data_IF_507583728561
#
_entry.id   IF_507583728561
#
_cell.length_a   1.000
_cell.length_b   1.000
_cell.length_c   1.000
_cell.angle_alpha   90.00
_cell.angle_beta   90.00
_cell.angle_gamma   90.00
#
_symmetry.space_group_name_H-M   'P 1'
#
loop_
_entity.id
_entity.type
_entity.pdbx_description
1 polymer ?
#
# COMPACT_ATOMS: atom_id res chain seq x y z
N UNK A 1 7.58 35.11 7.44
CA UNK A 1 6.39 34.53 6.19
C UNK A 1 6.82 33.12 5.97
N UNK A 2 5.63 32.02 6.25
CA UNK A 2 6.35 30.90 5.48
C UNK A 2 6.12 30.64 4.47
N UNK A 3 7.34 30.03 3.73
CA UNK A 3 7.39 29.71 2.16
C UNK A 3 6.04 28.88 1.68
N UNK A 4 5.42 29.41 0.73
CA UNK A 4 4.34 28.64 -0.06
C UNK A 4 5.15 27.36 -0.56
N UNK A 5 4.23 26.31 -0.53
CA UNK A 5 4.28 25.40 -0.83
C UNK A 5 3.60 24.46 -1.60
N UNK A 6 3.74 23.58 -3.17
CA UNK A 6 2.67 23.52 -3.79
C UNK A 6 2.66 21.67 -3.91
N UNK A 7 1.69 21.08 -3.39
CA UNK A 7 2.05 19.16 -3.33
C UNK A 7 1.48 18.95 -5.02
N UNK A 8 2.00 18.22 -5.29
CA UNK A 8 2.03 17.28 -6.69
C UNK A 8 1.99 16.05 -6.42
N UNK A 9 1.06 15.44 -6.98
CA UNK A 9 1.21 13.78 -6.93
C UNK A 9 2.13 13.62 -8.34
N UNK A 10 3.13 12.27 -7.49
CA UNK A 10 4.04 11.59 -8.09
C UNK A 10 3.85 10.34 -9.09
N UNK A 11 3.44 9.64 -9.65
CA UNK A 11 3.26 8.11 -10.19
C UNK A 11 4.21 7.79 -11.09
N UNK A 12 4.77 6.54 -10.53
CA UNK A 12 5.68 6.01 -11.32
C UNK A 12 5.53 4.25 -11.22
N UNK A 13 6.01 3.63 -12.40
CA UNK A 13 5.84 2.08 -12.23
C UNK A 13 6.59 1.42 -10.91
N UNK A 14 5.97 1.03 -10.65
CA UNK A 14 6.82 -0.05 -9.30
C UNK A 14 6.89 -1.69 -9.87
N UNK A 15 8.33 -2.09 -9.29
CA UNK A 15 8.51 -3.75 -9.39
C UNK A 15 7.80 -4.16 -9.08
N UNK A 16 7.10 -5.36 -9.96
CA UNK A 16 6.44 -6.50 -9.82
C UNK A 16 7.00 -7.56 -10.01
N UNK A 17 6.97 -8.73 -9.28
CA UNK A 17 7.62 -10.28 -9.29
C UNK A 17 7.09 -11.01 -10.53
N UNK A 18 5.91 -11.32 -10.70
CA UNK A 18 5.31 -11.70 -12.01
C UNK A 18 4.82 -10.74 -13.33
N UNK A 19 5.37 -9.58 -13.02
CA UNK A 19 5.31 -8.55 -14.49
C UNK A 19 3.73 -7.93 -14.41
N UNK A 20 3.03 -7.91 -13.64
CA UNK A 20 2.03 -7.66 -13.49
C UNK A 20 1.69 -6.10 -13.43
N UNK A 21 0.63 -4.89 -13.40
CA UNK A 21 1.08 -3.72 -13.27
C UNK A 21 0.94 -3.79 -11.81
N UNK A 22 1.80 -2.94 -11.61
CA UNK A 22 2.14 -1.72 -10.44
C UNK A 22 2.68 -0.93 -9.93
N UNK A 23 2.09 0.03 -9.46
CA UNK A 23 2.49 1.80 -9.63
C UNK A 23 2.27 2.38 -8.14
N UNK A 24 3.61 3.12 -8.19
CA UNK A 24 3.58 3.67 -6.71
C UNK A 24 2.91 4.95 -7.47
N UNK A 25 2.20 5.70 -6.17
CA UNK A 25 1.92 6.97 -6.20
C UNK A 25 2.05 7.75 -4.98
N UNK A 26 2.35 8.98 -4.96
CA UNK A 26 3.01 9.63 -3.80
C UNK A 26 2.79 11.55 -3.88
N UNK A 27 3.38 11.94 -2.85
CA UNK A 27 3.25 13.53 -2.38
C UNK A 27 4.79 14.18 -2.76
N UNK A 28 4.97 14.93 -3.52
CA UNK A 28 6.08 15.31 -3.53
C UNK A 28 6.19 17.34 -3.29
N UNK A 29 6.47 17.79 -3.13
CA UNK A 29 5.97 19.51 -3.02
C UNK A 29 7.18 20.04 -3.11
N UNK A 30 7.12 21.09 -4.38
CA UNK A 30 7.54 21.93 -5.13
C UNK A 30 6.98 23.45 -3.84
N UNK A 31 8.61 24.29 -4.75
CA UNK A 31 8.46 25.34 -3.95
C UNK A 31 7.88 26.43 -4.90
N UNK A 32 7.61 26.72 -5.86
CA UNK A 32 7.28 27.34 -7.64
C UNK A 32 6.35 26.17 -8.00
N UNK A 33 4.60 26.95 -8.17
CA UNK A 33 3.60 26.24 -9.12
C UNK A 33 3.88 25.65 -10.70
N UNK A 34 5.16 26.26 -10.74
CA UNK A 34 5.30 26.23 -12.60
C UNK A 34 6.41 25.44 -12.39
N UNK A 35 7.28 24.96 -11.52
CA UNK A 35 7.92 23.88 -11.29
C UNK A 35 7.87 22.36 -11.33
N UNK A 36 8.55 21.80 -12.56
CA UNK A 36 8.11 20.30 -12.11
C UNK A 36 9.16 19.57 -12.14
N UNK A 37 10.01 19.42 -10.64
CA UNK A 37 11.00 18.70 -10.45
C UNK A 37 10.90 17.06 -10.71
N UNK A 38 12.22 16.34 -12.00
CA UNK A 38 11.47 15.35 -11.95
C UNK A 38 11.75 14.12 -11.01
N UNK A 39 10.84 13.17 -10.50
CA UNK A 39 11.15 12.68 -9.00
C UNK A 39 12.31 12.11 -9.27
N UNK A 40 13.01 12.54 -8.41
CA UNK A 40 14.45 11.30 -7.98
C UNK A 40 13.76 9.99 -6.74
N UNK A 41 14.42 8.93 -7.02
CA UNK A 41 14.44 7.74 -6.18
C UNK A 41 14.73 8.18 -4.65
N UNK A 42 15.55 9.09 -4.39
CA UNK A 42 16.12 9.45 -3.13
C UNK A 42 14.78 10.37 -2.41
N UNK A 43 13.88 11.18 -3.31
CA UNK A 43 12.58 11.64 -2.82
C UNK A 43 11.39 10.49 -2.83
N UNK A 44 11.83 9.41 -3.12
CA UNK A 44 10.18 8.52 -3.05
C UNK A 44 10.39 8.14 -1.28
N UNK A 45 9.38 8.41 -1.00
CA UNK A 45 8.85 7.72 0.56
C UNK A 45 9.35 6.42 0.79
N UNK A 46 9.94 5.47 1.42
CA UNK A 46 10.47 4.37 1.85
C UNK A 46 9.20 3.62 2.38
N UNK A 47 8.58 4.20 3.35
CA UNK A 47 7.22 3.37 3.68
C UNK A 47 5.92 3.61 2.48
N UNK A 48 5.47 2.41 2.23
CA UNK A 48 4.83 2.29 1.76
C UNK A 48 3.66 1.42 2.08
N UNK A 49 2.11 1.97 1.60
CA UNK A 49 0.91 0.95 1.63
C UNK A 49 0.81 0.29 0.78
N UNK A 50 0.29 -0.55 0.81
CA UNK A 50 0.04 -2.19 -0.55
C UNK A 50 -1.13 -2.29 -0.04
N UNK A 51 -1.65 -1.70 -1.61
CA UNK A 51 -3.27 -1.76 -1.72
C UNK A 51 -3.08 -3.02 -3.28
N UNK A 52 -4.03 -3.66 -3.17
CA UNK A 52 -4.83 -5.02 -4.49
C UNK A 52 -6.17 -4.54 -5.22
N UNK A 53 -5.41 -3.76 -6.31
CA UNK A 53 -6.93 -4.21 -7.61
C UNK A 53 -7.27 -5.34 -7.68
N UNK A 54 -8.77 -5.90 -7.09
CA UNK A 54 -9.00 -7.15 -7.77
C UNK A 54 -9.87 -7.30 -8.40
N UNK A 55 -9.72 -5.94 -9.64
CA UNK A 55 -11.33 -5.95 -10.28
C UNK A 55 -10.82 -6.76 -12.05
N UNK A 56 -11.54 -7.40 -12.58
CA UNK A 56 -11.53 -7.83 -13.58
C UNK A 56 -10.57 -6.71 -14.81
N UNK A 57 -10.51 -5.18 -14.93
CA UNK A 57 -9.56 -4.22 -14.85
C UNK A 57 -8.07 -4.29 -14.30
N UNK A 58 -7.82 -4.81 -13.69
CA UNK A 58 -6.54 -4.78 -13.06
C UNK A 58 -5.48 -5.18 -13.46
N UNK A 59 -5.63 -5.84 -14.93
CA UNK A 59 -4.87 -5.83 -15.67
C UNK A 59 -4.53 -4.93 -16.64
N UNK A 60 -5.10 -4.00 -16.44
CA UNK A 60 -4.75 -2.76 -17.34
C UNK A 60 -3.95 -1.80 -16.64
N UNK A 61 -2.50 -1.59 -17.04
CA UNK A 61 -1.71 -0.51 -16.55
C UNK A 61 -2.31 0.92 -16.50
N UNK A 62 -3.24 1.05 -17.24
CA UNK A 62 -3.54 2.87 -17.23
C UNK A 62 -4.68 2.94 -16.47
N UNK A 63 -5.54 1.92 -15.84
CA UNK A 63 -6.60 1.57 -14.98
C UNK A 63 -5.60 1.47 -13.52
N UNK A 64 -4.65 0.44 -13.37
CA UNK A 64 -3.85 0.47 -12.05
C UNK A 64 -3.37 1.66 -11.62
N UNK A 65 -3.36 2.53 -12.76
CA UNK A 65 -2.22 3.87 -12.64
C UNK A 65 -3.44 4.92 -12.28
N UNK A 66 -4.77 4.56 -13.26
CA UNK A 66 -5.41 5.64 -12.37
C UNK A 66 -6.14 5.66 -11.08
N UNK A 67 -6.23 4.18 -10.46
CA UNK A 67 -6.52 3.78 -9.38
C UNK A 67 -5.52 4.55 -8.26
N UNK A 68 -4.08 4.10 -8.36
CA UNK A 68 -3.30 4.57 -7.36
C UNK A 68 -3.04 6.28 -7.61
N UNK A 69 -2.97 6.83 -8.40
CA UNK A 69 -3.17 8.15 -8.67
C UNK A 69 -4.92 8.45 -7.63
N UNK A 70 -5.82 8.28 -7.95
CA UNK A 70 -7.18 7.87 -7.12
C UNK A 70 -7.31 7.86 -5.97
N UNK A 71 -6.63 6.92 -5.55
CA UNK A 71 -6.46 6.62 -4.18
C UNK A 71 -5.18 7.51 -3.27
N UNK A 72 -4.29 8.22 -3.68
CA UNK A 72 -3.31 9.13 -2.95
C UNK A 72 -4.42 10.60 -3.16
N UNK A 73 -4.32 10.66 -4.56
CA UNK A 73 -5.19 12.04 -4.04
C UNK A 73 -6.34 12.24 -2.97
N UNK A 74 -7.25 10.99 -3.38
CA UNK A 74 -8.58 11.13 -2.17
C UNK A 74 -8.11 10.82 -0.80
N UNK A 75 -7.22 9.95 -0.05
CA UNK A 75 -7.10 10.03 1.08
C UNK A 75 -5.77 10.68 1.41
N UNK A 76 -5.33 11.49 0.96
CA UNK A 76 -3.65 11.88 0.89
C UNK A 76 -4.35 12.50 2.42
N UNK A 77 -4.77 13.98 2.43
CA UNK A 77 -5.59 14.84 3.84
C UNK A 77 -5.65 13.91 4.75
N UNK A 78 -5.81 12.68 5.19
CA UNK A 78 -6.44 11.78 6.13
C UNK A 78 -5.27 11.17 6.44
N UNK A 79 -4.07 10.82 5.55
CA UNK A 79 -3.15 10.14 6.30
C UNK A 79 -2.12 10.99 6.29
N UNK A 80 -1.69 12.39 5.82
CA UNK A 80 -0.96 13.21 6.24
C UNK A 80 -0.94 13.54 8.04
N UNK A 81 -0.86 12.69 9.01
CA UNK A 81 -0.25 12.71 10.36
C UNK A 81 1.39 12.85 10.58
N UNK A 82 1.25 14.04 11.00
CA UNK A 82 3.13 14.08 11.62
C UNK A 82 4.02 14.49 10.48
N UNK A 83 3.52 14.89 9.72
CA UNK A 83 4.44 15.24 8.10
C UNK A 83 5.47 13.86 7.67
N UNK A 84 5.37 12.94 8.08
CA UNK A 84 6.37 11.59 7.56
C UNK A 84 5.53 11.39 6.34
N UNK A 85 6.52 11.17 5.43
CA UNK A 85 6.33 10.64 4.13
C UNK A 85 5.66 9.38 3.81
N UNK A 86 4.54 9.32 3.61
CA UNK A 86 4.38 7.49 2.91
C UNK A 86 3.82 7.54 0.98
N UNK A 87 4.11 6.60 0.84
CA UNK A 87 3.57 6.37 -0.75
C UNK A 87 2.57 5.20 -0.72
N UNK A 88 1.39 5.31 -1.56
CA UNK A 88 0.58 4.28 -1.92
C UNK A 88 1.06 3.20 -3.30
N UNK A 89 0.78 1.61 -2.91
CA UNK A 89 1.43 1.17 -3.92
C UNK A 89 0.33 0.27 -4.57
N UNK A 90 -0.27 0.36 -5.78
CA UNK A 90 -1.49 -0.39 -6.10
C UNK A 90 -1.13 -1.71 -7.04
N UNK A 91 -0.87 -2.91 -6.62
CA UNK A 91 -0.90 -4.25 -7.35
C UNK A 91 -2.08 -3.87 -8.16
N UNK A 92 -2.42 -4.47 -9.46
CA UNK A 92 -2.90 -5.33 -10.47
C UNK A 92 -2.98 -6.72 -10.29
N UNK A 93 -4.04 -7.22 -9.61
CA UNK A 93 -4.37 -8.64 -9.38
C UNK A 93 -5.63 -8.91 -10.32
N UNK A 94 -5.98 -9.49 -11.28
CA UNK A 94 -7.05 -9.31 -11.80
C UNK A 94 -8.12 -10.62 -11.03
N UNK A 95 -9.11 -10.50 -10.59
CA UNK A 95 -9.42 -11.59 -10.55
C UNK A 95 -11.27 -11.41 -11.01
N UNK A 96 -11.91 -12.90 -11.48
CA UNK A 96 -13.27 -13.03 -11.93
C UNK A 96 -14.26 -11.96 -11.16
N UNK A 97 -15.12 -11.44 -11.44
CA UNK A 97 -16.29 -10.80 -10.85
C UNK A 97 -16.99 -12.35 -10.03
N UNK A 98 -16.89 -11.81 -8.39
CA UNK A 98 -17.80 -13.21 -7.89
C UNK A 98 -16.61 -14.54 -7.16
N UNK A 99 -15.37 -14.07 -7.23
CA UNK A 99 -14.18 -14.48 -6.47
C UNK A 99 -14.61 -14.55 -5.30
N UNK A 100 -14.69 -15.91 -4.21
CA UNK A 100 -14.80 -15.33 -3.25
C UNK A 100 -14.44 -14.83 -2.25
N UNK A 101 -14.65 -13.79 -1.09
CA UNK A 101 -13.65 -13.47 -0.14
C UNK A 101 -12.35 -13.82 0.27
N UNK A 102 -12.40 -15.43 0.58
CA UNK A 102 -11.47 -16.43 1.01
C UNK A 102 -10.19 -16.33 0.06
N UNK A 103 -10.98 -16.78 -0.97
CA UNK A 103 -9.81 -17.05 -2.08
C UNK A 103 -9.07 -15.96 -2.61
N UNK A 104 -9.89 -15.02 -2.79
CA UNK A 104 -9.41 -13.13 -2.63
C UNK A 104 -7.93 -12.77 -1.84
N UNK A 105 -8.46 -13.22 -0.56
CA UNK A 105 -7.25 -12.84 0.68
C UNK A 105 -6.56 -13.63 0.67
N UNK A 106 -6.35 -15.41 -0.01
CA UNK A 106 -5.54 -16.20 -0.03
C UNK A 106 -4.53 -15.91 -1.55
N UNK A 107 -5.13 -15.33 -2.77
CA UNK A 107 -4.29 -15.24 -3.85
C UNK A 107 -3.57 -13.46 -3.26
N UNK A 108 -4.02 -12.76 -2.82
CA UNK A 108 -3.69 -11.48 -2.44
C UNK A 108 -2.38 -11.56 -1.46
N UNK A 109 -2.94 -12.10 -0.47
CA UNK A 109 -1.38 -12.60 0.18
C UNK A 109 -0.54 -13.93 -0.21
N UNK A 110 -0.66 -14.69 -0.86
CA UNK A 110 0.23 -15.26 -1.59
C UNK A 110 0.87 -14.22 -2.82
N UNK A 111 0.69 -13.43 -3.26
CA UNK A 111 1.09 -12.85 -4.34
C UNK A 111 1.86 -11.34 -3.07
N UNK A 112 1.56 -10.94 -2.07
CA UNK A 112 2.51 -10.26 -1.33
C UNK A 112 3.78 -10.70 -0.90
N UNK A 113 3.69 -12.01 -0.55
CA UNK A 113 4.84 -12.73 -0.10
C UNK A 113 5.75 -12.82 -0.66
N UNK A 114 4.96 -13.18 -2.13
CA UNK A 114 6.09 -13.60 -3.55
C UNK A 114 6.85 -11.88 -3.61
N UNK A 115 6.40 -10.47 -3.44
CA UNK A 115 6.26 -9.32 -4.06
C UNK A 115 7.78 -9.20 -2.86
N UNK A 116 7.00 -9.73 -1.63
CA UNK A 116 8.19 -8.86 -0.53
C UNK A 116 10.12 -9.75 -0.64
N UNK A 117 9.21 -11.15 -0.96
CA UNK A 117 10.72 -12.23 -0.96
C UNK A 117 11.12 -11.47 -2.51
N UNK A 118 10.78 -11.08 -3.18
CA UNK A 118 11.72 -10.92 -5.12
C UNK A 118 11.92 -9.19 -4.36
N UNK A 119 11.81 -8.58 -3.34
CA UNK A 119 12.18 -7.17 -3.37
C UNK A 119 13.08 -7.12 -2.32
N UNK A 120 13.08 -8.16 -1.34
CA UNK A 120 14.24 -8.18 -0.38
C UNK A 120 15.79 -9.12 -1.16
N UNK A 121 15.17 -10.28 -2.20
CA UNK A 121 16.39 -10.70 -2.99
C UNK A 121 16.93 -9.60 -3.77
N UNK A 122 16.10 -8.14 -4.24
CA UNK A 122 17.32 -7.24 -4.91
C UNK A 122 18.22 -5.99 -4.03
N UNK A 123 17.92 -6.18 -2.97
CA UNK A 123 18.68 -5.56 -1.77
C UNK A 123 18.39 -4.22 -1.66
N UNK A 124 17.66 -3.73 -2.56
CA UNK A 124 17.07 -2.20 -3.14
C UNK A 124 16.52 -1.78 -2.36
N UNK A 125 16.80 -0.87 -1.17
CA UNK A 125 15.75 0.18 -0.39
C UNK A 125 14.54 0.86 -1.26
N UNK A 126 14.55 1.32 -2.53
CA UNK A 126 13.70 2.17 -3.27
C UNK A 126 12.37 1.71 -3.16
N UNK A 127 12.24 0.57 -3.40
CA UNK A 127 10.83 0.12 -3.23
C UNK A 127 10.28 -0.81 -2.05
N UNK A 128 11.12 -1.17 -1.09
CA UNK A 128 11.10 -1.85 0.08
C UNK A 128 9.47 -1.81 0.11
N UNK A 129 9.12 -3.17 0.75
CA UNK A 129 7.71 -3.27 1.32
C UNK A 129 8.03 -3.56 2.78
N UNK A 130 7.23 -2.72 3.60
CA UNK A 130 7.34 -2.80 4.93
C UNK A 130 6.72 -3.89 6.13
N UNK A 131 7.45 -4.56 6.82
CA UNK A 131 6.42 -5.17 7.47
C UNK A 131 5.74 -4.65 8.44
N UNK A 132 4.24 -5.10 8.99
CA UNK A 132 3.60 -4.75 9.74
C UNK A 132 4.43 -4.60 11.12
N UNK A 133 4.27 -3.10 11.88
CA UNK A 133 4.68 -3.30 13.35
C UNK A 133 3.95 -3.45 14.00
N UNK A 134 3.18 -4.70 14.08
CA UNK A 134 1.77 -4.69 14.92
C UNK A 134 2.34 -5.86 15.65
N UNK A 135 2.00 -6.42 16.85
CA UNK A 135 2.40 -6.93 17.30
C UNK A 135 2.09 -8.62 17.23
N UNK A 136 0.99 -8.82 16.14
CA UNK A 136 0.20 -10.33 16.18
C UNK A 136 0.71 -10.67 14.45
N UNK A 137 0.70 -9.42 13.97
CA UNK A 137 0.45 -10.01 12.17
C UNK A 137 1.96 -8.94 11.26
N UNK A 138 2.40 -10.12 10.41
CA UNK A 138 3.43 -9.58 10.21
C UNK A 138 3.18 -8.55 8.73
N UNK A 139 2.28 -8.88 8.21
CA UNK A 139 1.81 -8.47 7.01
C UNK A 139 0.87 -7.62 7.01
N UNK A 140 0.50 -6.71 6.56
CA UNK A 140 -1.45 -5.61 6.41
C UNK A 140 -1.23 -5.01 4.96
N UNK A 141 -2.50 -5.54 4.36
CA UNK A 141 -2.70 -4.67 3.12
C UNK A 141 -4.06 -4.33 2.66
N UNK A 142 -4.49 -3.51 1.64
CA UNK A 142 -5.92 -3.03 1.61
C UNK A 142 -6.05 -4.14 0.57
N UNK A 143 -7.52 -5.03 0.17
CA UNK A 143 -7.88 -5.32 -1.20
C UNK A 143 -8.79 -4.82 -1.19
N UNK A 144 -8.92 -4.28 -3.10
CA UNK A 144 -9.89 -2.98 -3.71
C UNK A 144 -10.88 -4.37 -4.55
N UNK A 145 -12.60 -4.55 -3.82
CA UNK A 145 -13.37 -5.32 -4.48
C UNK A 145 -13.97 -4.44 -6.17
N UNK A 146 -14.32 -3.43 -5.37
CA UNK A 146 -15.02 -2.59 -6.26
C UNK A 146 -14.33 -1.27 -5.98
N UNK A 147 -13.81 -0.88 -6.70
CA UNK A 147 -13.23 1.03 -6.71
C UNK A 147 -14.35 1.84 -7.18
N UNK A 148 -15.28 1.30 -7.77
CA UNK A 148 -15.86 2.12 -8.06
C UNK A 148 -17.31 1.94 -8.18
N UNK A 149 -18.14 1.63 -6.90
CA UNK A 149 -19.68 1.58 -7.08
C UNK A 149 -20.32 2.72 -7.16
N UNK A 150 -19.49 4.06 -7.23
CA UNK A 150 -20.62 5.44 -7.93
C UNK A 150 -20.84 5.53 -9.18
N UNK A 151 -20.26 4.95 -10.21
CA UNK A 151 -20.20 5.35 -11.93
C UNK A 151 -21.78 5.11 -12.22
N UNK A 152 -22.94 5.15 -11.74
CA UNK A 152 -24.36 5.09 -12.29
C UNK A 152 -25.46 6.07 -11.50
N UNK A 153 -25.51 6.90 -11.85
CA UNK A 153 -27.19 8.33 -11.98
C UNK A 153 -27.02 8.42 -10.42
N UNK A 154 -27.52 9.73 -10.34
CA UNK A 154 -27.90 10.63 -8.93
C UNK A 154 -28.85 9.80 -8.45
N UNK A 155 -29.10 8.87 -8.06
CA UNK A 155 -30.33 8.33 -6.78
C UNK A 155 -30.06 8.44 -5.13
N UNK A 156 -30.19 9.14 -4.51
CA UNK A 156 -29.95 9.55 -2.75
C UNK A 156 -30.20 9.01 -2.23
N UNK A 157 -29.65 7.30 -2.22
CA UNK A 157 -29.78 6.39 -1.81
C UNK A 157 -28.71 5.45 -1.84
N UNK A 158 -27.47 6.09 -0.85
CA UNK A 158 -26.41 5.41 0.44
C UNK A 158 -25.99 3.85 0.20
N UNK A 159 -25.49 3.09 -1.31
CA UNK A 159 -25.16 2.11 -1.24
C UNK A 159 -24.10 2.10 -2.71
N UNK A 160 -23.49 3.42 -2.49
CA UNK A 160 -22.56 3.29 -3.66
C UNK A 160 -21.04 3.50 -3.12
N UNK A 161 -20.67 3.20 -1.97
CA UNK A 161 -18.90 3.24 -1.72
C UNK A 161 -18.09 2.05 -2.38
N UNK A 162 -17.08 2.30 -2.54
CA UNK A 162 -16.18 1.45 -3.11
C UNK A 162 -16.30 0.45 -1.87
N UNK A 163 -15.90 -0.34 -2.32
CA UNK A 163 -16.13 -1.67 -0.99
C UNK A 163 -14.24 -2.38 -1.33
N UNK A 164 -14.09 -2.29 -0.18
CA UNK A 164 -12.10 -2.41 0.76
C UNK A 164 -12.45 -3.57 1.76
N UNK A 165 -11.23 -4.41 1.80
CA UNK A 165 -10.94 -5.65 2.68
C UNK A 165 -9.77 -5.06 3.67
N UNK A 166 -9.51 -4.67 4.17
CA UNK A 166 -8.12 -4.48 5.51
C UNK A 166 -7.52 -5.93 5.65
N UNK A 167 -6.77 -6.79 5.18
CA UNK A 167 -6.50 -7.84 5.28
C UNK A 167 -4.79 -8.07 5.96
N UNK A 168 -4.91 -8.50 7.15
CA UNK A 168 -3.90 -8.94 8.56
C UNK A 168 -3.23 -10.49 8.26
N UNK A 169 -2.43 -10.84 7.73
CA UNK A 169 -2.13 -12.22 7.95
C UNK A 169 -0.35 -12.59 7.99
N UNK A 170 -0.32 -13.93 8.30
CA UNK A 170 1.22 -14.21 8.71
C UNK A 170 1.60 -13.87 10.06
N UNK A 171 0.77 -14.94 10.82
CA UNK A 171 1.33 -14.34 12.24
C UNK A 171 2.56 -14.57 12.65
N UNK A 172 2.82 -13.81 13.77
CA UNK A 172 4.43 -13.35 13.95
C UNK A 172 4.31 -14.62 15.25
N UNK A 173 5.64 -15.67 15.11
CA UNK A 173 5.86 -16.61 15.98
C UNK A 173 5.89 -16.83 17.44
N UNK A 174 5.76 -15.82 17.92
CA UNK A 174 5.13 -14.96 19.35
C UNK A 174 4.23 -15.63 19.41
N UNK A 175 3.49 -14.69 18.42
CA UNK A 175 1.41 -14.78 18.46
C UNK A 175 1.13 -16.03 18.67
N UNK A 176 1.70 -16.83 17.40
CA UNK A 176 1.27 -17.98 17.39
C UNK A 176 1.41 -19.13 18.22
N UNK A 177 2.68 -18.70 19.12
CA UNK A 177 3.07 -19.81 20.26
C UNK A 177 2.16 -19.30 21.67
N UNK A 178 1.03 -18.19 21.67
CA UNK A 178 0.64 -17.79 22.58
C UNK A 178 -1.00 -18.04 22.38
N UNK A 179 -1.39 -18.53 20.85
CA UNK A 179 -2.33 -18.84 20.47
C UNK A 179 -2.65 -20.00 19.05
N UNK A 180 -2.02 -20.91 19.80
CA UNK A 180 -1.91 -22.39 18.51
C UNK A 180 -2.97 -22.60 18.43
N UNK A 181 -2.86 -22.34 16.70
CA UNK A 181 -4.44 -22.51 16.06
C UNK A 181 -5.15 -21.99 15.58
N UNK A 182 -4.38 -20.64 15.86
CA UNK A 182 -5.44 -19.13 15.59
C UNK A 182 -5.79 -18.61 14.34
N UNK A 183 -6.07 -18.33 13.68
CA UNK A 183 -6.38 -17.95 11.94
C UNK A 183 -5.13 -18.23 11.36
N UNK A 184 -5.48 -17.93 10.43
CA UNK A 184 -4.69 -18.21 8.93
C UNK A 184 -4.18 -16.22 8.65
N UNK A 185 -5.51 -15.28 8.30
CA UNK A 185 -5.73 -14.09 8.74
C UNK A 185 -6.59 -12.92 8.96
N UNK A 186 -7.05 -12.17 9.75
CA UNK A 186 -7.80 -11.60 9.84
C UNK A 186 -8.40 -10.75 8.46
N UNK A 187 -9.85 -10.13 8.87
CA UNK A 187 -10.26 -9.51 7.38
C UNK A 187 -11.18 -8.59 8.42
N UNK A 188 -11.14 -7.34 7.67
CA UNK A 188 -11.92 -6.01 8.21
C UNK A 188 -12.41 -5.76 6.84
N UNK A 189 -13.79 -5.41 6.96
CA UNK A 189 -14.24 -5.24 5.48
C UNK A 189 -14.67 -3.43 5.99
N UNK A 190 -14.62 -2.55 4.68
CA UNK A 190 -15.30 -0.91 5.11
C UNK A 190 -15.02 -0.60 3.88
N UNK A 191 -16.11 0.53 4.02
CA UNK A 191 -16.66 1.07 2.55
C UNK A 191 -15.33 2.44 2.33
N UNK A 192 -15.45 2.77 0.92
CA UNK A 192 -14.81 3.49 0.13
C UNK A 192 -14.60 5.09 1.10
N UNK A 193 -15.70 5.65 2.07
CA UNK A 193 -16.03 6.31 2.87
C UNK A 193 -14.56 6.28 3.40
N UNK A 194 -14.62 5.28 4.34
CA UNK A 194 -13.90 5.07 5.47
C UNK A 194 -12.12 4.94 4.57
N UNK A 195 -11.90 4.92 3.49
CA UNK A 195 -10.90 4.77 3.11
C UNK A 195 -9.62 5.33 3.80
N UNK A 196 -9.75 6.61 3.69
CA UNK A 196 -8.49 7.76 4.36
C UNK A 196 -8.32 7.24 5.36
N UNK A 197 -9.40 6.81 6.09
CA UNK A 197 -8.97 6.74 7.48
C UNK A 197 -8.16 5.63 8.12
N UNK A 198 -8.94 4.30 7.23
CA UNK A 198 -8.27 3.27 7.36
C UNK A 198 -7.02 2.86 6.62
N UNK A 199 -6.64 3.56 5.60
CA UNK A 199 -5.02 4.09 5.57
C UNK A 199 -4.33 4.84 6.18
N UNK A 200 -5.04 5.84 7.08
CA UNK A 200 -4.28 6.39 8.42
C UNK A 200 -3.93 5.63 9.60
N UNK A 201 -4.56 4.49 9.37
CA UNK A 201 -4.38 3.49 10.60
C UNK A 201 -2.95 2.89 10.29
N UNK A 202 -2.37 2.68 8.65
CA UNK A 202 -0.93 2.34 8.29
C UNK A 202 0.25 3.25 8.41
N UNK A 203 0.04 4.59 9.08
CA UNK A 203 0.80 5.36 9.04
C UNK A 203 1.19 5.46 10.89
N UNK A 204 0.69 4.72 11.15
CA UNK A 204 0.64 4.49 13.01
C UNK A 204 2.35 4.61 13.27
N UNK A 205 2.86 3.62 12.69
CA UNK A 205 4.25 3.01 12.96
C UNK A 205 5.58 4.74 12.18
N UNK A 206 5.20 5.07 11.13
CA UNK A 206 5.77 5.69 10.32
C UNK A 206 6.84 6.31 10.76
N UNK A 207 6.53 7.42 11.72
CA UNK A 207 7.89 8.58 12.82
C UNK A 207 8.86 7.11 13.03
N UNK A 208 8.46 5.79 13.92
CA UNK A 208 9.58 5.35 14.13
C UNK A 208 10.40 4.99 13.09
N UNK A 209 9.49 4.09 11.97
CA UNK A 209 10.40 3.12 11.33
C UNK A 209 11.14 3.92 10.45
N UNK A 210 10.97 5.53 10.47
CA UNK A 210 12.07 6.73 9.57
C UNK A 210 13.11 6.88 10.79
N UNK A 211 12.43 7.16 11.90
CA UNK A 211 13.78 7.52 12.91
C UNK A 211 14.76 6.36 13.11
N UNK A 212 14.03 4.95 13.34
CA UNK A 212 14.60 3.66 14.49
C UNK A 212 14.79 3.06 12.76
N UNK A 213 13.94 2.30 12.13
CA UNK A 213 14.68 1.35 10.93
C UNK A 213 15.46 2.17 9.39
N UNK A 214 15.27 3.49 9.45
CA UNK A 214 15.69 3.94 8.18
C UNK A 214 16.96 4.82 9.04
N UNK A 215 16.34 5.47 9.80
CA UNK A 215 17.78 6.27 10.80
C UNK A 215 18.95 5.62 10.84
N UNK A 216 18.97 4.27 11.65
CA UNK A 216 19.79 4.18 12.08
C UNK A 216 20.45 2.66 11.11
N UNK A 217 19.79 2.80 10.09
CA UNK A 217 20.55 1.91 8.85
C UNK A 217 20.07 0.39 9.07
N UNK A 218 19.23 0.13 10.30
CA UNK A 218 18.56 -1.42 10.31
C UNK A 218 18.24 -1.88 9.09
N UNK A 219 16.80 -1.09 8.00
CA UNK A 219 16.68 -1.32 6.68
C UNK A 219 18.45 -1.81 5.66
N UNK A 220 19.07 -1.29 5.93
CA UNK A 220 20.17 -2.21 5.04
C UNK A 220 20.80 -3.11 4.62
N UNK A 221 21.07 -3.49 6.87
CA UNK A 221 21.56 -4.48 7.10
C UNK A 221 20.43 -5.50 6.99
N UNK A 222 19.10 -5.28 7.29
CA UNK A 222 18.31 -6.75 7.01
C UNK A 222 18.04 -6.88 5.52
N UNK A 223 18.25 -5.95 4.42
CA UNK A 223 17.90 -6.24 3.14
C UNK A 223 19.17 -6.78 2.97
N UNK A 224 20.73 -6.37 3.25
CA UNK A 224 21.75 -7.29 2.67
C UNK A 224 21.86 -8.48 3.31
N UNK A 225 21.37 -8.68 4.66
CA UNK A 225 20.79 -10.37 5.27
C UNK A 225 19.95 -11.06 4.64
N UNK A 226 18.97 -10.31 4.32
CA UNK A 226 18.24 -11.28 3.36
C UNK A 226 18.13 -11.67 1.82
N UNK A 227 18.62 -10.32 1.14
CA UNK A 227 19.50 -10.72 0.10
C UNK A 227 20.29 -12.21 0.12
N UNK A 228 21.19 -12.19 1.12
CA UNK A 228 22.11 -13.78 0.98
C UNK A 228 21.19 -14.46 1.46
N UNK A 229 19.96 -15.16 1.96
CA UNK A 229 19.18 -15.48 2.19
C UNK A 229 18.21 -16.38 1.41
N UNK A 230 17.41 -15.61 0.34
CA UNK A 230 17.28 -15.37 -0.85
C UNK A 230 17.76 -16.99 -1.99
#
# INVERSE_FOLDING_TARGET
MGRRVYPRTVVEKAPSHDGMPCFAAWEMTEMDPDTQTPPDASNRPKWSIQLYDTTPAASDHEHVRATAIKVEESTRQARDRRGASNRVEVHGLPLPAGTPEAERVALCAAHHRAEVAARNASGAPDFFIPPTFDDVWEHRIVVIENPDAGEASPSETDDKDGTFLAVFFSMKPQAAADSPGGPDYEVVRFSGKDLGDRLQDFTSSIAWFYDSYVGDGTIYHDLEKWRREA
#
